data_IF_766779951994
#
_entry.id   IF_766779951994
#
_cell.length_a   1.000
_cell.length_b   1.000
_cell.length_c   1.000
_cell.angle_alpha   90.00
_cell.angle_beta   90.00
_cell.angle_gamma   90.00
#
_symmetry.space_group_name_H-M   'P 1'
#
loop_
_entity.id
_entity.type
_entity.pdbx_description
1 polymer ?
#
# COMPACT_ATOMS: atom_id res chain seq x y z
N UNK A 1 -32.93 19.82 8.25
CA UNK A 1 -31.82 18.76 8.32
C UNK A 1 -31.28 17.67 8.57
N UNK A 2 -31.06 16.38 7.62
CA UNK A 2 -30.86 15.18 7.83
C UNK A 2 -29.67 15.25 9.19
N UNK A 3 -30.04 13.64 9.71
CA UNK A 3 -28.64 13.65 11.08
C UNK A 3 -28.17 12.18 10.38
N UNK A 4 -26.78 12.25 9.85
CA UNK A 4 -25.91 11.20 9.55
C UNK A 4 -25.47 11.11 10.75
N UNK A 5 -25.04 9.43 11.14
CA UNK A 5 -24.41 9.21 12.17
C UNK A 5 -23.02 7.90 11.91
N UNK A 6 -22.20 8.36 11.98
CA UNK A 6 -21.57 7.43 11.74
C UNK A 6 -20.64 6.77 12.71
N UNK A 7 -21.28 4.97 12.40
CA UNK A 7 -20.59 3.60 12.89
C UNK A 7 -19.76 3.37 12.63
N UNK A 8 -18.74 3.03 13.60
CA UNK A 8 -16.99 2.47 13.29
C UNK A 8 -17.74 0.90 13.68
N UNK A 9 -17.98 -0.14 13.09
CA UNK A 9 -17.42 -1.86 13.60
C UNK A 9 -16.62 -2.28 13.87
N UNK A 10 -16.48 -3.18 14.93
CA UNK A 10 -15.18 -3.80 15.73
C UNK A 10 -14.78 -4.51 14.17
N UNK A 11 -13.36 -4.44 14.86
CA UNK A 11 -12.53 -5.03 13.70
C UNK A 11 -13.03 -6.45 13.37
N UNK A 12 -12.74 -7.25 11.74
CA UNK A 12 -13.22 -8.44 11.56
C UNK A 12 -12.18 -9.14 10.87
N UNK A 13 -11.84 -10.34 10.72
CA UNK A 13 -11.06 -11.64 10.15
C UNK A 13 -12.09 -12.28 8.95
N UNK A 14 -12.05 -12.04 8.21
CA UNK A 14 -12.08 -12.81 6.75
C UNK A 14 -11.49 -13.81 6.45
N UNK A 15 -11.71 -14.88 5.77
CA UNK A 15 -10.26 -16.03 5.22
C UNK A 15 -10.04 -14.84 3.93
N UNK A 16 -8.69 -15.23 3.45
CA UNK A 16 -8.39 -15.07 2.49
C UNK A 16 -8.46 -16.18 1.39
N UNK A 17 -9.38 -15.89 0.12
CA UNK A 17 -9.14 -16.79 -0.76
C UNK A 17 -7.73 -17.62 -1.20
N UNK A 18 -8.02 -18.64 -2.13
CA UNK A 18 -6.46 -19.33 -2.29
C UNK A 18 -5.67 -18.42 -3.46
N UNK A 19 -3.96 -18.05 -3.22
CA UNK A 19 -3.55 -17.67 -4.71
C UNK A 19 -3.33 -16.30 -4.31
N UNK A 20 -4.11 -15.42 -3.29
CA UNK A 20 -3.50 -13.87 -2.72
C UNK A 20 -2.27 -14.03 -2.07
N UNK A 21 -1.51 -13.35 -2.40
CA UNK A 21 -0.03 -13.15 -1.65
C UNK A 21 0.37 -11.61 -1.95
N UNK A 22 1.03 -10.85 -0.92
CA UNK A 22 1.96 -10.27 -0.53
C UNK A 22 3.12 -9.98 -1.38
N UNK A 23 3.62 -9.29 -2.24
CA UNK A 23 5.24 -8.95 -2.80
C UNK A 23 5.61 -7.80 -2.27
N UNK A 24 6.68 -8.30 -1.83
CA UNK A 24 8.02 -7.30 -1.20
C UNK A 24 8.67 -7.20 -2.04
N UNK A 25 9.38 -5.92 -2.59
CA UNK A 25 10.77 -5.97 -3.62
C UNK A 25 11.56 -5.22 -2.23
N UNK A 26 13.18 -6.11 -2.16
CA UNK A 26 14.74 -5.29 -1.55
C UNK A 26 15.44 -5.22 -2.83
N UNK A 27 16.76 -4.50 -2.41
CA UNK A 27 17.74 -4.28 -2.98
C UNK A 27 18.69 -4.49 -1.84
N UNK A 28 19.60 -4.84 -2.22
CA UNK A 28 20.82 -5.36 -1.25
C UNK A 28 22.10 -4.07 -1.23
N UNK A 29 21.74 -3.12 -1.62
CA UNK A 29 22.66 -1.73 -1.74
C UNK A 29 21.76 -0.42 -1.48
N UNK A 30 22.58 0.84 -1.56
CA UNK A 30 22.00 2.14 -2.22
C UNK A 30 21.22 2.26 -3.18
N UNK A 31 19.99 2.50 -3.39
CA UNK A 31 19.12 3.09 -4.63
C UNK A 31 20.01 4.10 -5.08
N UNK A 32 20.57 3.85 -6.69
CA UNK A 32 21.09 5.39 -7.42
C UNK A 32 20.03 5.28 -8.28
N UNK A 33 20.62 6.34 -9.41
CA UNK A 33 19.76 6.80 -10.72
C UNK A 33 20.38 5.30 -11.37
N UNK A 34 21.30 4.73 -11.58
CA UNK A 34 21.76 3.45 -12.29
C UNK A 34 21.29 2.50 -12.00
N UNK A 35 20.13 1.94 -11.02
CA UNK A 35 19.29 0.79 -10.40
C UNK A 35 18.43 0.78 -11.40
N UNK A 36 18.21 -0.59 -12.16
CA UNK A 36 17.43 -1.26 -12.71
C UNK A 36 16.67 -2.02 -12.09
N UNK A 37 15.35 -1.94 -12.93
CA UNK A 37 14.06 -2.93 -12.27
C UNK A 37 15.05 -4.29 -11.96
N UNK A 38 15.62 -5.08 -12.75
CA UNK A 38 16.01 -6.45 -12.70
C UNK A 38 17.04 -6.53 -11.66
N UNK A 39 17.41 -5.70 -11.13
CA UNK A 39 18.49 -5.91 -9.75
C UNK A 39 18.31 -6.07 -8.70
N UNK A 40 16.43 -6.07 -8.47
CA UNK A 40 15.18 -6.25 -7.20
C UNK A 40 15.28 -7.65 -6.85
N UNK A 41 15.45 -7.95 -6.28
CA UNK A 41 14.55 -9.36 -5.77
C UNK A 41 13.01 -8.71 -5.04
N UNK A 42 12.18 -10.04 -5.09
CA UNK A 42 11.30 -10.19 -4.74
C UNK A 42 10.83 -11.31 -3.87
N UNK A 43 10.06 -11.14 -2.87
CA UNK A 43 9.61 -11.86 -1.88
C UNK A 43 8.32 -12.02 -1.88
N UNK A 44 7.74 -12.88 -1.85
CA UNK A 44 6.04 -13.51 -1.74
C UNK A 44 5.57 -14.46 -0.59
N UNK A 45 4.80 -13.54 0.26
CA UNK A 45 4.01 -14.21 1.32
C UNK A 45 2.35 -14.33 1.29
N UNK A 46 2.35 -15.21 1.36
CA UNK A 46 0.59 -15.98 1.13
C UNK A 46 0.15 -15.02 1.83
N UNK A 47 -1.24 -15.09 1.56
CA UNK A 47 -2.02 -13.99 2.66
C UNK A 47 -3.27 -14.98 2.91
N UNK A 48 -3.17 -15.03 4.34
CA UNK A 48 -4.58 -16.24 5.22
C UNK A 48 -5.67 -15.60 5.37
N UNK A 49 -5.99 -14.34 5.21
CA UNK A 49 -7.11 -13.13 6.16
C UNK A 49 -7.14 -12.09 5.69
N UNK A 50 -8.18 -11.41 5.90
CA UNK A 50 -8.25 -9.73 5.80
C UNK A 50 -8.91 -9.32 6.90
N UNK A 51 -8.27 -8.26 7.18
CA UNK A 51 -8.66 -7.50 8.42
C UNK A 51 -9.61 -6.68 8.29
N UNK A 52 -10.53 -6.29 8.10
CA UNK A 52 -11.91 -5.76 7.95
C UNK A 52 -12.37 -4.67 8.70
N UNK A 53 -12.02 -3.31 8.56
CA UNK A 53 -12.98 -2.50 9.72
C UNK A 53 -14.14 -1.55 9.24
N UNK A 54 -15.43 -2.10 8.99
CA UNK A 54 -16.22 -1.33 7.80
C UNK A 54 -17.02 0.19 8.56
N UNK A 55 -16.70 1.01 8.25
CA UNK A 55 -17.83 2.00 8.69
C UNK A 55 -18.57 2.24 7.90
N UNK A 56 -19.86 2.59 8.81
CA UNK A 56 -21.31 3.20 8.19
C UNK A 56 -21.97 4.26 8.23
N UNK A 57 -22.37 4.78 7.51
CA UNK A 57 -22.95 5.86 7.56
C UNK A 57 -24.85 5.37 7.97
N UNK A 58 -25.76 5.91 8.42
CA UNK A 58 -26.94 6.00 9.14
C UNK A 58 -27.39 7.13 8.97
N UNK A 59 -28.26 7.28 8.27
CA UNK A 59 -29.18 8.83 8.01
C UNK A 59 -30.45 8.67 8.33
N UNK A 60 -30.72 9.45 9.04
CA UNK A 60 -31.87 9.09 9.74
C UNK A 60 -33.72 9.11 8.96
N UNK A 61 -34.54 8.07 8.65
CA UNK A 61 -35.43 8.07 7.41
C UNK A 61 -34.80 6.87 6.81
N UNK A 62 -33.85 6.66 6.41
CA UNK A 62 -33.40 5.52 5.52
C UNK A 62 -33.11 4.34 6.54
N UNK A 63 -33.83 3.18 6.01
CA UNK A 63 -33.59 1.55 6.74
C UNK A 63 -32.27 0.53 6.50
N UNK A 64 -31.74 1.35 5.49
CA UNK A 64 -30.58 0.69 5.15
C UNK A 64 -29.01 1.35 5.45
N UNK A 65 -27.91 1.16 6.35
CA UNK A 65 -26.76 1.52 6.65
C UNK A 65 -26.10 1.38 5.62
N UNK A 66 -25.49 2.82 4.89
CA UNK A 66 -24.65 2.61 3.71
C UNK A 66 -23.16 2.72 4.16
N UNK A 67 -22.32 1.73 3.69
CA UNK A 67 -21.16 1.50 3.94
C UNK A 67 -20.45 2.61 3.21
N UNK A 68 -19.28 2.92 4.07
CA UNK A 68 -18.55 4.61 3.23
C UNK A 68 -17.01 4.21 3.29
N UNK A 69 -16.88 3.23 4.16
CA UNK A 69 -15.43 3.04 4.24
C UNK A 69 -15.16 1.91 4.78
N UNK A 70 -13.80 0.66 3.88
CA UNK A 70 -14.16 -0.71 4.27
C UNK A 70 -12.19 -0.69 4.18
N UNK A 71 -11.52 0.21 5.29
CA UNK A 71 -10.68 -0.35 5.49
C UNK A 71 -10.48 -2.21 5.53
N UNK A 72 -9.45 -2.49 4.31
CA UNK A 72 -9.16 -3.91 4.52
C UNK A 72 -7.73 -3.86 4.26
N UNK A 73 -7.05 -4.47 5.18
CA UNK A 73 -5.88 -5.11 5.43
C UNK A 73 -5.40 -6.63 4.82
N UNK A 74 -4.27 -6.97 4.62
CA UNK A 74 -3.90 -8.02 4.57
C UNK A 74 -3.18 -9.08 5.76
N UNK A 75 -3.72 -10.07 6.07
CA UNK A 75 -3.25 -10.87 7.50
C UNK A 75 -2.06 -11.63 7.06
N UNK A 76 -1.23 -11.38 7.33
CA UNK A 76 0.47 -11.98 6.89
C UNK A 76 0.30 -12.96 8.19
N UNK A 77 1.41 -14.14 7.59
CA UNK A 77 1.72 -15.09 9.06
C UNK A 77 2.62 -14.33 9.56
N UNK A 78 3.53 -13.33 9.48
CA UNK A 78 3.98 -13.18 10.50
C UNK A 78 3.97 -11.59 11.11
N UNK A 79 2.99 -11.18 10.55
CA UNK A 79 1.84 -10.22 10.79
C UNK A 79 2.45 -8.85 10.79
N UNK A 80 3.75 -8.35 9.75
CA UNK A 80 4.18 -7.09 9.61
C UNK A 80 4.35 -7.05 8.09
N UNK A 81 3.84 -5.71 7.72
CA UNK A 81 3.25 -5.10 6.51
C UNK A 81 4.40 -3.87 6.41
N UNK A 82 5.45 -3.97 5.26
CA UNK A 82 6.38 -3.45 4.73
C UNK A 82 5.99 -2.50 3.66
N UNK A 83 6.52 -1.14 3.65
CA UNK A 83 6.36 0.02 3.17
C UNK A 83 6.78 -0.16 1.37
N UNK A 84 5.28 -0.22 1.05
CA UNK A 84 6.34 -0.51 -0.83
C UNK A 84 5.66 -1.92 -1.04
N UNK A 85 4.73 -2.88 -0.52
CA UNK A 85 4.08 -3.63 -0.60
C UNK A 85 3.06 -3.54 -1.58
N UNK A 86 3.11 -4.81 -2.27
CA UNK A 86 1.86 -4.96 -3.18
C UNK A 86 1.14 -6.00 -3.31
N UNK A 87 -0.46 -6.17 -3.38
CA UNK A 87 -0.72 -7.42 -3.13
C UNK A 87 -1.04 -8.17 -4.82
N UNK A 88 -0.94 -9.10 -4.81
CA UNK A 88 -0.92 -10.02 -6.10
C UNK A 88 -1.99 -10.82 -5.92
N UNK A 89 -3.19 -10.45 -6.93
CA UNK A 89 -4.27 -11.88 -6.69
C UNK A 89 -4.11 -12.95 -7.48
N UNK A 90 -5.09 -13.98 -7.37
CA UNK A 90 -5.34 -14.71 -8.26
C UNK A 90 -5.14 -15.29 -9.51
N UNK A 91 -4.78 -13.99 -10.14
CA UNK A 91 -5.11 -13.82 -11.46
C UNK A 91 -3.28 -13.31 -11.98
N UNK A 92 -2.88 -12.89 -10.86
CA UNK A 92 -1.00 -12.41 -11.05
C UNK A 92 -1.58 -11.00 -11.55
N UNK A 93 -2.34 -10.37 -11.10
CA UNK A 93 -2.51 -8.40 -11.28
C UNK A 93 -1.77 -8.06 -9.78
N UNK A 94 -1.32 -7.17 -10.31
CA UNK A 94 -0.70 -6.50 -8.86
C UNK A 94 -1.22 -5.23 -8.20
N UNK A 95 -1.22 -5.41 -7.36
CA UNK A 95 -2.35 -3.59 -6.85
C UNK A 95 -1.13 -3.09 -5.92
N UNK A 96 -0.98 -1.68 -6.18
CA UNK A 96 -0.39 -1.44 -5.47
C UNK A 96 -1.13 -0.39 -3.98
N UNK A 97 -0.03 0.48 -3.40
CA UNK A 97 -1.03 1.27 -2.35
C UNK A 97 -1.56 2.89 -3.27
N UNK A 98 -2.99 2.59 -3.00
CA UNK A 98 -3.86 4.12 -3.45
C UNK A 98 -4.49 2.95 -4.28
N UNK A 99 -4.52 1.65 -4.70
CA UNK A 99 -5.56 0.90 -5.67
C UNK A 99 -5.32 0.96 -7.45
N UNK A 100 -3.99 1.31 -7.51
CA UNK A 100 -3.17 1.31 -8.63
C UNK A 100 -3.10 -0.16 -9.02
N UNK A 101 -3.84 -0.56 -10.44
CA UNK A 101 -3.72 -1.80 -10.85
C UNK A 101 -2.29 -1.73 -11.87
N UNK A 102 -1.97 -2.90 -11.63
CA UNK A 102 -0.23 -2.80 -12.49
C UNK A 102 -0.27 -4.32 -12.99
N UNK A 103 -0.40 -4.15 -14.33
CA UNK A 103 -0.62 -5.70 -15.46
C UNK A 103 0.90 -6.24 -15.28
N UNK A 104 1.93 -6.14 -14.70
CA UNK A 104 3.36 -7.17 -14.64
C UNK A 104 4.14 -6.76 -13.75
N UNK A 105 4.70 -7.78 -13.13
CA UNK A 105 6.09 -7.45 -12.20
C UNK A 105 7.11 -6.71 -12.48
N UNK A 106 7.33 -6.37 -14.20
CA UNK A 106 8.18 -5.00 -14.34
C UNK A 106 7.79 -3.81 -14.43
N UNK A 107 6.15 -3.42 -14.48
CA UNK A 107 6.13 -2.66 -13.65
C UNK A 107 5.69 -2.34 -12.55
N UNK A 108 5.49 -2.76 -11.89
CA UNK A 108 5.56 -3.36 -10.27
C UNK A 108 7.09 -2.33 -9.69
N UNK A 109 8.15 -3.05 -10.07
CA UNK A 109 9.26 -2.91 -9.53
C UNK A 109 9.30 -1.29 -10.16
N UNK A 110 9.52 -0.80 -12.07
CA UNK A 110 9.78 0.43 -11.97
C UNK A 110 8.89 1.43 -11.07
N UNK A 111 7.54 1.19 -11.02
CA UNK A 111 7.15 2.00 -10.21
C UNK A 111 7.46 2.28 -8.87
N UNK A 112 7.79 0.92 -8.31
CA UNK A 112 8.18 1.17 -6.84
C UNK A 112 9.86 1.34 -6.31
N UNK A 113 10.55 1.49 -7.64
CA UNK A 113 11.85 1.99 -7.72
C UNK A 113 12.03 3.39 -7.72
N UNK A 114 10.95 4.33 -8.71
CA UNK A 114 10.77 5.62 -8.70
C UNK A 114 10.20 6.04 -7.41
N UNK A 115 9.26 5.83 -6.62
CA UNK A 115 8.61 5.67 -4.99
C UNK A 115 9.89 5.96 -4.50
N UNK A 116 10.55 4.96 -4.16
CA UNK A 116 11.63 4.82 -3.18
C UNK A 116 13.16 6.14 -3.68
N UNK A 117 13.15 6.34 -5.14
CA UNK A 117 14.44 7.18 -5.20
C UNK A 117 13.69 8.63 -4.94
N UNK A 118 12.59 8.98 -4.91
CA UNK A 118 12.04 10.37 -4.48
C UNK A 118 11.55 10.43 -2.87
N UNK A 119 11.80 9.25 -2.16
CA UNK A 119 12.01 8.93 -1.04
C UNK A 119 13.37 9.41 -0.53
N UNK A 120 14.35 9.18 -1.13
CA UNK A 120 15.51 8.80 -0.84
C UNK A 120 16.25 10.23 -1.57
N UNK A 121 15.95 10.73 -2.39
CA UNK A 121 16.35 12.41 -2.97
C UNK A 121 15.60 13.44 -2.42
N UNK A 122 14.45 13.50 -1.38
CA UNK A 122 13.79 13.88 -0.39
C UNK A 122 14.68 14.86 0.57
N UNK A 123 15.57 14.33 0.82
CA UNK A 123 16.48 15.28 1.67
C UNK A 123 17.64 15.89 0.63
N UNK A 124 16.57 17.33 -0.28
CA UNK A 124 17.82 18.08 -0.47
C UNK A 124 17.94 19.59 0.71
N UNK A 125 18.98 18.98 1.33
CA UNK A 125 18.87 20.39 2.29
C UNK A 125 18.94 21.63 1.18
N UNK A 126 18.68 22.21 1.78
CA UNK A 126 18.40 23.79 1.78
C UNK A 126 19.37 24.28 2.92
N UNK A 127 20.35 23.95 2.13
CA UNK A 127 21.85 24.42 3.33
C UNK A 127 23.03 25.37 2.64
N UNK A 128 22.96 26.93 2.64
CA UNK A 128 24.51 27.29 2.18
C UNK A 128 24.19 27.56 1.34
N UNK A 129 23.93 29.10 0.93
CA UNK A 129 24.61 30.32 0.00
C UNK A 129 24.61 31.29 1.08
N UNK A 130 25.45 31.48 2.22
CA UNK A 130 25.37 32.39 3.23
C UNK A 130 27.21 32.50 2.61
N UNK A 131 27.01 33.27 1.88
CA UNK A 131 28.68 33.92 1.12
C UNK A 131 28.28 35.18 1.39
N UNK A 132 29.05 35.60 2.45
CA UNK A 132 29.71 37.62 3.10
C UNK A 132 29.68 38.19 1.45
N UNK A 133 28.92 38.93 1.62
CA UNK A 133 29.83 40.51 0.93
C UNK A 133 30.25 41.32 1.79
N UNK A 134 31.51 41.17 2.05
CA UNK A 134 32.23 42.02 2.64
C UNK A 134 31.84 43.66 2.33
#
# INVERSE_FOLDING_TARGET
>A
MQKTHTVRMPQTVIPAHEGFRVATFYFDGTITDTTLPVDLGVMYEPIIGWVVAPTFEHTEGSSIPEIVDSNVEPLLLDGKRQDGSFIVDPHGVWHAPYDRVIDSESEARRYWLSNARRRNGGTVGTAASEEKRS
#
